data_IF_110972374630
#
_entry.id   IF_110972374630
#
_cell.length_a   1.000
_cell.length_b   1.000
_cell.length_c   1.000
_cell.angle_alpha   90.00
_cell.angle_beta   90.00
_cell.angle_gamma   90.00
#
_symmetry.space_group_name_H-M   'P 1'
#
loop_
_entity.id
_entity.type
_entity.pdbx_description
1 polymer ?
#
# COMPACT_ATOMS: atom_id res chain seq x y z
N UNK A 1 3.75 -7.18 22.45
CA UNK A 1 3.07 -6.00 22.37
C UNK A 1 2.68 -5.88 20.82
N UNK A 2 1.05 -5.57 20.58
CA UNK A 2 0.63 -5.06 19.40
C UNK A 2 0.48 -3.35 19.34
N UNK A 3 0.28 -2.65 18.47
CA UNK A 3 0.05 -1.09 18.68
C UNK A 3 -1.61 -1.11 19.16
N UNK A 4 -2.30 -2.11 18.65
CA UNK A 4 -3.69 -2.42 19.15
C UNK A 4 -4.14 -2.37 20.64
N UNK A 5 -2.72 -3.24 21.27
CA UNK A 5 -3.24 -2.58 23.26
C UNK A 5 -3.47 -1.51 23.53
N UNK A 6 -2.78 -0.73 22.61
CA UNK A 6 -3.08 0.56 23.25
C UNK A 6 -4.46 1.27 23.26
N UNK A 7 -5.10 0.59 22.24
CA UNK A 7 -6.74 0.80 21.79
C UNK A 7 -7.17 -0.02 23.17
N UNK A 8 -7.03 -1.02 23.45
CA UNK A 8 -7.38 -2.26 24.31
C UNK A 8 -7.40 -1.45 25.72
N UNK A 9 -5.81 -0.31 26.06
CA UNK A 9 -6.05 0.02 27.41
C UNK A 9 -6.82 1.07 27.61
N UNK A 10 -6.54 2.27 26.49
CA UNK A 10 -7.83 3.19 26.52
C UNK A 10 -9.19 3.42 26.13
N UNK A 11 -9.90 2.08 25.34
CA UNK A 11 -10.86 2.01 25.22
C UNK A 11 -11.43 0.75 25.89
N UNK A 12 -11.09 -0.14 25.14
CA UNK A 12 -11.69 -1.46 26.12
C UNK A 12 -11.75 -2.86 25.02
N UNK A 13 -11.79 -3.86 25.19
CA UNK A 13 -11.17 -5.12 24.57
C UNK A 13 -11.76 -4.86 23.26
N UNK A 14 -13.12 -4.39 22.80
CA UNK A 14 -13.60 -4.20 21.37
C UNK A 14 -13.07 -3.42 20.53
N UNK A 15 -12.57 -2.48 21.07
CA UNK A 15 -11.23 -1.24 20.00
C UNK A 15 -10.88 -1.84 19.81
N UNK A 16 -9.96 -2.76 20.65
CA UNK A 16 -8.68 -3.50 20.48
C UNK A 16 -8.76 -4.79 19.13
N UNK A 17 -9.94 -5.45 19.48
CA UNK A 17 -10.25 -6.15 18.63
C UNK A 17 -10.73 -5.66 17.40
N UNK A 18 -11.71 -4.45 16.83
CA UNK A 18 -11.77 -4.09 15.76
C UNK A 18 -10.52 -3.47 15.32
N UNK A 19 -9.62 -3.01 15.95
CA UNK A 19 -8.19 -2.43 15.36
C UNK A 19 -7.64 -3.65 14.69
N UNK A 20 -7.43 -4.48 15.51
CA UNK A 20 -6.67 -5.99 15.13
C UNK A 20 -7.42 -6.43 13.84
N UNK A 21 -8.89 -6.58 13.72
CA UNK A 21 -9.31 -6.50 12.79
C UNK A 21 -9.58 -6.26 11.47
N UNK A 22 -9.82 -4.69 11.71
CA UNK A 22 -9.12 -3.90 9.99
C UNK A 22 -7.92 -3.74 9.34
N UNK A 23 -6.47 -3.92 10.86
CA UNK A 23 -5.41 -4.57 10.14
C UNK A 23 -5.14 -5.30 9.22
N UNK A 24 -5.40 -6.38 10.01
CA UNK A 24 -5.28 -8.26 9.28
C UNK A 24 -6.08 -7.57 8.11
N UNK A 25 -7.46 -7.37 7.99
CA UNK A 25 -8.09 -7.33 6.48
C UNK A 25 -7.26 -6.29 5.39
N UNK A 26 -6.60 -4.97 6.14
CA UNK A 26 -6.30 -3.89 5.39
C UNK A 26 -4.74 -5.02 4.54
N UNK A 27 -4.23 -5.27 6.02
CA UNK A 27 -2.93 -6.22 5.18
C UNK A 27 -3.13 -7.02 4.84
N UNK A 28 -4.03 -8.48 4.81
CA UNK A 28 -3.99 -9.23 3.50
C UNK A 28 -4.70 -8.91 2.08
N UNK A 29 -5.67 -7.80 1.73
CA UNK A 29 -5.79 -6.84 0.88
C UNK A 29 -4.33 -6.32 0.00
N UNK A 30 -3.60 -5.84 0.96
CA UNK A 30 -3.02 -4.01 0.27
C UNK A 30 -1.81 -5.72 -0.08
N UNK A 31 -1.27 -6.39 0.95
CA UNK A 31 -0.42 -7.08 0.67
C UNK A 31 -0.55 -8.50 -0.64
N UNK A 32 -2.05 -8.90 -0.95
CA UNK A 32 -2.12 -9.41 -1.88
C UNK A 32 -2.68 -8.78 -3.16
N UNK A 33 -2.46 -7.65 -3.68
CA UNK A 33 -2.28 -6.75 -4.50
C UNK A 33 -1.07 -6.61 -4.71
N UNK A 34 -0.07 -6.17 -3.86
CA UNK A 34 1.80 -6.36 -4.10
C UNK A 34 2.48 -7.72 -4.59
N UNK A 35 1.75 -8.45 -3.56
CA UNK A 35 1.96 -10.15 -4.58
C UNK A 35 1.57 -10.42 -5.84
N UNK A 36 0.49 -9.64 -6.54
CA UNK A 36 -0.47 -9.64 -8.22
C UNK A 36 0.40 -9.09 -8.58
N UNK A 37 1.22 -7.72 -8.10
CA UNK A 37 2.05 -7.14 -8.91
C UNK A 37 3.43 -7.61 -9.20
N UNK A 38 4.20 -8.07 -8.11
CA UNK A 38 5.12 -8.88 -8.21
C UNK A 38 5.06 -10.05 -9.17
N UNK A 39 3.93 -11.13 -9.13
CA UNK A 39 3.43 -11.94 -9.95
C UNK A 39 3.28 -11.80 -11.27
N UNK A 40 2.59 -10.61 -11.80
CA UNK A 40 2.63 -9.96 -13.47
C UNK A 40 4.13 -9.81 -13.66
N UNK A 41 5.02 -9.59 -13.03
CA UNK A 41 6.52 -8.97 -13.50
C UNK A 41 7.38 -10.48 -13.64
N UNK A 42 6.94 -11.63 -12.63
CA UNK A 42 7.34 -13.22 -12.68
C UNK A 42 7.11 -13.89 -14.34
N UNK A 43 5.53 -13.56 -14.44
CA UNK A 43 4.73 -14.24 -15.51
C UNK A 43 4.88 -14.05 -17.20
N UNK A 44 5.72 -12.13 -16.36
CA UNK A 44 5.58 -12.12 -18.25
C UNK A 44 7.03 -12.68 -18.81
N UNK A 45 7.77 -12.43 -17.65
CA UNK A 45 9.50 -12.44 -17.73
C UNK A 45 9.84 -14.33 -18.28
N UNK A 46 8.87 -14.85 -17.41
CA UNK A 46 9.13 -16.21 -17.65
C UNK A 46 8.03 -17.09 -18.56
N UNK A 47 7.12 -16.09 -19.05
CA UNK A 47 6.28 -17.03 -19.70
C UNK A 47 5.55 -18.04 -19.07
N UNK A 48 5.19 -18.11 -17.61
CA UNK A 48 4.61 -18.49 -16.89
C UNK A 48 2.50 -17.96 -16.69
N UNK A 49 2.48 -19.21 -16.45
CA UNK A 49 0.74 -18.28 -16.08
C UNK A 49 1.15 -17.24 -14.42
N UNK A 50 -0.07 -16.39 -14.73
CA UNK A 50 -0.17 -15.75 -13.05
C UNK A 50 -0.26 -16.19 -12.01
N UNK A 51 -1.47 -17.25 -11.87
CA UNK A 51 -1.77 -18.28 -11.02
C UNK A 51 -0.45 -19.00 -10.44
N UNK A 52 0.12 -19.68 -11.66
CA UNK A 52 1.69 -20.24 -11.11
C UNK A 52 3.01 -19.11 -10.89
N UNK A 53 2.99 -18.07 -11.10
CA UNK A 53 3.51 -17.04 -10.46
C UNK A 53 3.13 -16.58 -9.15
N UNK A 54 1.75 -16.29 -8.97
CA UNK A 54 1.57 -16.19 -7.68
C UNK A 54 1.57 -17.14 -6.54
N UNK A 55 1.24 -18.55 -6.81
CA UNK A 55 1.85 -19.67 -6.01
C UNK A 55 3.24 -20.14 -5.80
N UNK A 56 4.42 -19.54 -6.86
CA UNK A 56 5.34 -19.57 -6.58
C UNK A 56 6.48 -18.75 -5.33
N UNK A 57 5.83 -17.49 -5.97
CA UNK A 57 6.57 -16.54 -4.88
C UNK A 57 5.56 -16.74 -3.25
N UNK A 58 4.38 -17.03 -3.59
CA UNK A 58 4.25 -17.06 -1.73
C UNK A 58 4.68 -18.54 -1.32
N UNK A 59 4.88 -19.56 -1.99
CA UNK A 59 5.44 -20.55 -1.04
C UNK A 59 7.40 -20.37 -1.12
N UNK A 60 7.96 -19.34 -1.86
CA UNK A 60 9.16 -19.02 -1.46
C UNK A 60 9.24 -18.06 -0.47
N UNK A 61 8.16 -16.83 -0.01
CA UNK A 61 7.95 -16.11 0.65
C UNK A 61 7.43 -16.72 2.22
N UNK A 62 6.90 -18.57 1.99
CA UNK A 62 6.25 -18.72 3.20
C UNK A 62 7.51 -19.42 3.85
N UNK A 63 8.37 -20.54 2.37
CA UNK A 63 9.43 -20.97 3.18
C UNK A 63 10.37 -19.89 4.09
N UNK A 64 11.05 -18.96 3.32
CA UNK A 64 11.95 -17.74 4.01
C UNK A 64 11.52 -17.81 5.27
N UNK A 65 10.08 -16.81 5.39
CA UNK A 65 10.07 -16.15 6.62
C UNK A 65 9.51 -17.21 7.51
N UNK A 66 8.98 -18.81 7.59
CA UNK A 66 9.34 -19.33 8.31
C UNK A 66 10.73 -19.80 9.41
N UNK A 67 11.69 -19.76 8.47
CA UNK A 67 12.70 -19.72 8.43
C UNK A 67 13.32 -18.82 9.36
N UNK A 68 12.96 -17.80 8.65
CA UNK A 68 14.16 -16.33 9.33
C UNK A 68 13.68 -15.64 10.65
N UNK A 69 12.83 -15.40 11.10
CA UNK A 69 12.11 -14.98 11.92
C UNK A 69 12.47 -12.85 11.64
N UNK A 70 12.24 -12.15 12.77
CA UNK A 70 12.39 -10.59 12.66
C UNK A 70 13.47 -9.95 12.20
N UNK A 71 14.32 -11.32 13.09
CA UNK A 71 15.83 -10.14 12.52
C UNK A 71 16.34 -10.66 11.48
N UNK A 72 16.21 -11.84 10.36
CA UNK A 72 16.59 -12.39 9.23
C UNK A 72 15.71 -11.49 8.04
N UNK A 73 14.62 -11.32 8.29
CA UNK A 73 13.98 -9.90 7.62
C UNK A 73 14.21 -8.62 7.77
N UNK A 74 14.82 -8.04 8.61
CA UNK A 74 15.38 -6.33 8.90
C UNK A 74 16.77 -7.12 8.15
N UNK A 75 17.31 -7.51 7.70
CA UNK A 75 18.55 -7.46 7.67
C UNK A 75 18.61 -7.87 5.68
N UNK A 76 18.05 -9.26 5.39
CA UNK A 76 17.09 -8.99 4.06
C UNK A 76 16.40 -7.95 3.21
N UNK A 77 15.70 -7.18 4.31
CA UNK A 77 15.01 -6.11 3.77
C UNK A 77 16.10 -5.10 3.41
N UNK A 78 17.48 -4.35 4.18
CA UNK A 78 18.38 -4.01 3.84
C UNK A 78 18.97 -3.96 2.65
N UNK A 79 19.72 -5.63 2.37
CA UNK A 79 20.43 -6.01 0.95
C UNK A 79 18.81 -5.45 -0.09
N UNK A 80 17.77 -6.20 0.13
CA UNK A 80 16.99 -6.55 -1.08
C UNK A 80 16.52 -4.50 -1.21
N UNK A 81 16.75 -3.53 -0.42
CA UNK A 81 17.00 -2.46 -0.67
C UNK A 81 17.77 -1.84 -1.72
N UNK A 82 19.00 -1.84 -1.38
CA UNK A 82 19.97 -1.84 -2.10
C UNK A 82 19.92 -2.23 -3.50
N UNK A 83 19.44 -3.56 -3.60
CA UNK A 83 19.31 -4.18 -5.12
C UNK A 83 18.15 -3.67 -5.75
N UNK A 84 17.05 -3.47 -5.56
CA UNK A 84 16.24 -2.50 -5.66
C UNK A 84 16.39 -0.94 -6.66
N UNK A 85 17.13 -0.57 -5.19
CA UNK A 85 17.92 0.54 -5.68
C UNK A 85 18.68 0.83 -6.98
N UNK A 86 19.50 -0.17 -7.20
CA UNK A 86 20.84 -0.03 -7.80
C UNK A 86 20.33 -0.86 -9.65
N UNK A 87 19.03 -1.68 -9.23
CA UNK A 87 18.40 -1.96 -10.55
C UNK A 87 17.60 -0.64 -11.24
N UNK A 88 17.20 0.19 -10.12
CA UNK A 88 16.03 1.30 -10.80
C UNK A 88 17.53 2.19 -11.19
N UNK A 89 18.56 2.85 -11.02
CA UNK A 89 19.79 3.21 -10.80
C UNK A 89 20.24 2.57 -12.46
N UNK A 90 20.35 1.56 -12.78
CA UNK A 90 21.24 0.61 -13.97
C UNK A 90 20.27 0.48 -15.07
N UNK A 91 18.83 0.58 -14.78
CA UNK A 91 17.58 1.13 -15.70
C UNK A 91 17.86 2.29 -16.27
N UNK A 92 17.77 3.28 -15.56
CA UNK A 92 17.96 4.49 -15.74
C UNK A 92 18.91 4.84 -16.99
N UNK A 93 20.35 4.49 -16.46
CA UNK A 93 21.75 4.44 -17.48
C UNK A 93 21.18 4.21 -18.60
N UNK A 94 20.91 2.79 -18.66
CA UNK A 94 20.99 1.61 -19.89
C UNK A 94 19.73 2.45 -20.64
N UNK A 95 18.73 3.17 -20.38
CA UNK A 95 18.12 3.44 -21.21
C UNK A 95 18.22 4.51 -21.70
N UNK A 96 19.10 5.50 -21.13
CA UNK A 96 19.91 7.24 -21.76
C UNK A 96 20.66 6.72 -22.83
N UNK A 97 21.46 5.37 -21.87
CA UNK A 97 22.52 4.73 -23.23
C UNK A 97 22.10 4.39 -24.30
N UNK A 98 21.11 3.86 -24.45
CA UNK A 98 20.15 2.93 -25.87
C UNK A 98 19.43 4.03 -26.68
N UNK A 99 19.14 5.21 -26.04
CA UNK A 99 18.63 6.20 -26.90
C UNK A 99 19.63 7.39 -27.84
N UNK A 100 19.73 7.24 -29.09
CA UNK A 100 20.33 7.84 -29.90
C UNK A 100 20.84 9.32 -29.20
N UNK A 101 20.12 10.27 -29.08
CA UNK A 101 20.48 11.23 -28.43
C UNK A 101 20.36 11.57 -26.78
N UNK A 102 20.38 10.30 -26.28
CA UNK A 102 20.52 9.90 -24.68
C UNK A 102 20.15 10.96 -24.02
N UNK A 103 20.70 11.25 -23.06
CA UNK A 103 19.60 12.03 -21.99
C UNK A 103 19.58 13.30 -22.39
N UNK A 104 19.48 13.52 -23.12
CA UNK A 104 19.01 15.46 -23.89
C UNK A 104 18.03 14.75 -24.52
N UNK A 105 17.75 13.81 -25.51
CA UNK A 105 16.72 13.73 -26.02
C UNK A 105 15.70 12.87 -24.83
N UNK A 106 15.73 12.07 -23.72
CA UNK A 106 15.30 12.26 -22.72
C UNK A 106 14.31 12.60 -22.49
N UNK A 107 15.24 14.05 -21.74
CA UNK A 107 14.82 15.43 -21.54
C UNK A 107 13.54 16.19 -22.12
N UNK A 108 14.03 16.05 -23.82
CA UNK A 108 13.46 16.78 -24.66
C UNK A 108 11.73 16.36 -24.69
N UNK A 109 12.12 14.79 -25.02
CA UNK A 109 10.78 14.08 -24.97
C UNK A 109 9.92 14.11 -24.02
N UNK A 110 10.31 14.00 -22.60
CA UNK A 110 9.93 14.18 -21.66
C UNK A 110 9.27 15.24 -21.38
N UNK A 111 10.10 16.62 -21.80
CA UNK A 111 9.06 18.17 -21.85
C UNK A 111 8.08 17.93 -22.70
N UNK A 112 8.85 17.92 -23.81
CA UNK A 112 7.47 17.86 -25.24
C UNK A 112 5.80 16.78 -24.55
N UNK A 113 5.82 16.13 -23.90
CA UNK A 113 5.08 14.61 -23.88
C UNK A 113 4.08 15.90 -21.82
N UNK A 114 4.79 16.61 -21.11
CA UNK A 114 4.40 16.69 -20.04
C UNK A 114 4.75 16.11 -18.83
N UNK A 115 5.67 14.97 -19.39
CA UNK A 115 6.00 14.37 -17.91
C UNK A 115 7.05 14.31 -16.95
N UNK A 116 7.70 15.81 -16.86
CA UNK A 116 8.17 16.49 -15.82
C UNK A 116 7.01 17.51 -15.19
N UNK A 117 6.05 17.43 -15.46
CA UNK A 117 4.94 18.69 -14.39
C UNK A 117 4.82 17.73 -13.51
N UNK A 118 4.93 18.08 -12.54
CA UNK A 118 4.95 17.47 -11.11
C UNK A 118 3.16 18.14 -10.33
N UNK A 119 3.27 19.59 -11.14
CA UNK A 119 2.03 20.39 -10.31
C UNK A 119 0.99 20.11 -11.67
N UNK A 120 -0.27 19.75 -11.57
CA UNK A 120 -1.43 20.16 -11.93
C UNK A 120 -1.95 21.20 -11.09
N UNK A 121 -1.84 22.41 -11.34
CA UNK A 121 -2.75 23.37 -11.13
C UNK A 121 -3.81 23.66 -12.06
N UNK A 122 -4.82 23.14 -12.11
CA UNK A 122 -5.53 23.56 -13.32
C UNK A 122 -6.67 24.83 -12.86
N UNK A 123 -6.13 25.69 -11.53
CA UNK A 123 -7.15 26.82 -11.13
C UNK A 123 -6.55 27.70 -10.25
N UNK A 124 -6.49 28.74 -10.33
CA UNK A 124 -5.97 29.58 -9.70
C UNK A 124 -6.39 29.35 -8.44
N UNK A 125 -5.06 29.88 -7.71
CA UNK A 125 -5.38 29.63 -6.00
C UNK A 125 -6.82 30.16 -5.63
N UNK A 126 -7.38 31.46 -5.90
CA UNK A 126 -8.41 31.82 -5.94
C UNK A 126 -9.26 31.09 -6.40
N UNK A 127 -9.89 29.88 -6.69
CA UNK A 127 -10.53 29.52 -7.10
C UNK A 127 -11.20 28.22 -6.07
N UNK A 128 -11.86 28.20 -5.71
CA UNK A 128 -12.62 27.00 -4.61
C UNK A 128 -12.25 25.60 -5.24
N UNK A 129 -12.55 25.54 -6.49
CA UNK A 129 -12.23 24.35 -7.15
C UNK A 129 -10.44 23.91 -6.51
N UNK A 130 -9.21 24.68 -6.96
CA UNK A 130 -8.13 24.56 -6.06
C UNK A 130 -8.28 23.57 -4.62
N UNK A 131 -8.74 23.83 -4.11
CA UNK A 131 -8.99 23.41 -2.82
C UNK A 131 -9.44 21.60 -2.04
N UNK A 132 -10.97 21.68 -2.74
CA UNK A 132 -12.39 21.17 -2.35
C UNK A 132 -12.74 20.59 -4.04
N UNK A 133 -11.72 20.25 -4.99
CA UNK A 133 -12.00 19.19 -6.27
C UNK A 133 -12.46 18.30 -5.84
N UNK A 134 -13.57 17.73 -5.36
CA UNK A 134 -14.16 16.18 -5.35
C UNK A 134 -13.96 15.07 -6.28
N UNK A 135 -14.43 15.78 -7.05
CA UNK A 135 -14.15 15.12 -8.56
C UNK A 135 -13.10 14.94 -8.95
N UNK A 136 -11.88 15.79 -8.75
CA UNK A 136 -10.39 15.57 -9.67
C UNK A 136 -9.26 14.58 -9.12
N UNK A 137 -9.49 13.87 -9.11
CA UNK A 137 -8.06 12.86 -8.46
C UNK A 137 -6.84 13.55 -8.39
N UNK A 138 -6.49 14.48 -9.46
CA UNK A 138 -5.30 14.70 -9.98
C UNK A 138 -5.01 16.68 -9.24
N UNK A 139 -6.18 16.75 -8.44
CA UNK A 139 -5.90 17.84 -7.87
C UNK A 139 -4.81 17.76 -6.39
N UNK A 140 -4.33 19.04 -6.26
CA UNK A 140 -2.78 18.99 -5.61
C UNK A 140 -3.71 18.79 -4.20
N UNK A 141 -4.64 19.70 -3.77
CA UNK A 141 -4.67 19.56 -2.19
C UNK A 141 -5.06 18.08 -2.24
N UNK A 142 -6.23 17.40 -2.94
CA UNK A 142 -6.46 16.07 -2.90
C UNK A 142 -4.97 14.77 -2.66
N UNK A 143 -3.93 15.17 -3.23
CA UNK A 143 -2.97 14.44 -3.55
C UNK A 143 -2.08 14.77 -2.09
N UNK A 144 -2.03 16.03 -1.51
CA UNK A 144 -1.59 16.34 -0.73
C UNK A 144 -2.09 15.45 0.74
N UNK A 145 -3.33 16.23 1.50
CA UNK A 145 -3.79 15.38 2.20
C UNK A 145 -3.79 14.07 1.85
N UNK A 146 -4.19 13.18 1.14
CA UNK A 146 -4.19 12.02 0.71
C UNK A 146 -2.85 11.29 1.27
N UNK A 147 -1.88 11.93 0.91
CA UNK A 147 -0.53 11.40 1.40
C UNK A 147 -0.31 11.77 2.64
N UNK A 148 -0.43 12.72 2.88
CA UNK A 148 -0.41 13.39 4.60
C UNK A 148 -1.55 12.02 5.11
N UNK A 149 -2.64 11.65 5.26
CA UNK A 149 -3.29 10.96 5.95
C UNK A 149 -2.64 9.31 5.75
N UNK A 150 -2.53 8.84 4.43
CA UNK A 150 -1.98 7.78 4.43
C UNK A 150 -0.21 7.68 4.66
N UNK A 151 0.60 8.56 5.44
CA UNK A 151 1.79 8.32 5.67
C UNK A 151 1.41 8.14 7.35
N UNK A 152 0.59 9.33 8.27
CA UNK A 152 0.22 8.75 9.23
C UNK A 152 -0.89 7.65 9.52
N UNK A 153 -1.38 7.26 8.58
CA UNK A 153 -2.03 5.97 8.86
C UNK A 153 -1.12 4.86 8.94
N UNK A 154 -0.28 4.90 7.76
CA UNK A 154 1.16 3.68 7.80
C UNK A 154 1.93 3.44 8.81
N UNK A 155 2.00 4.84 9.21
CA UNK A 155 3.50 4.80 10.05
C UNK A 155 2.93 4.72 11.26
N UNK A 156 1.37 5.03 11.83
CA UNK A 156 0.96 5.44 13.25
C UNK A 156 -0.22 3.87 13.31
N UNK A 157 -0.50 3.65 12.56
CA UNK A 157 -1.18 2.32 12.68
C UNK A 157 -1.11 1.13 12.43
N UNK A 158 -0.11 0.90 11.87
CA UNK A 158 -0.12 -0.33 11.36
C UNK A 158 1.12 -1.40 11.18
N UNK A 159 0.69 -2.53 12.21
CA UNK A 159 1.33 -3.08 13.10
C UNK A 159 2.89 -3.57 12.18
N UNK A 160 2.80 -3.81 10.76
CA UNK A 160 4.14 -4.03 10.82
C UNK A 160 5.14 -3.14 10.78
N UNK A 161 4.93 -2.00 10.40
CA UNK A 161 5.79 -0.98 10.39
C UNK A 161 6.19 -0.34 12.05
N UNK A 162 5.06 -0.17 13.22
CA UNK A 162 5.00 -0.10 14.43
C UNK A 162 6.14 -1.23 14.93
N UNK A 163 5.56 -2.70 14.81
CA UNK A 163 6.64 -3.60 15.24
C UNK A 163 8.07 -3.33 14.86
N UNK A 164 8.13 -2.74 13.41
CA UNK A 164 9.85 -2.75 13.29
C UNK A 164 10.96 -1.22 14.31
N UNK A 165 9.94 -0.54 14.49
CA UNK A 165 9.80 0.92 15.73
C UNK A 165 10.51 0.10 16.73
N UNK A 166 9.07 -0.51 17.44
CA UNK A 166 9.49 -1.67 18.80
C UNK A 166 11.03 -2.31 18.67
N UNK A 167 11.48 -2.64 17.66
CA UNK A 167 12.65 -3.64 18.08
C UNK A 167 13.70 -2.25 18.25
N UNK A 168 13.85 -0.71 18.60
CA UNK A 168 14.76 -0.36 18.50
C UNK A 168 15.17 0.16 20.27
N UNK A 169 16.58 -0.08 20.50
CA UNK A 169 16.31 -0.02 21.98
C UNK A 169 16.28 1.57 22.79
N UNK A 170 16.04 2.55 21.83
CA UNK A 170 15.56 3.76 22.42
C UNK A 170 14.10 4.56 21.67
N UNK A 171 13.22 5.08 21.86
CA UNK A 171 12.50 6.17 21.39
C UNK A 171 12.96 7.01 20.25
N UNK A 172 13.57 7.66 20.90
CA UNK A 172 14.72 8.59 19.93
C UNK A 172 15.08 7.95 19.07
N UNK A 173 15.82 7.10 18.67
CA UNK A 173 16.47 5.72 17.84
C UNK A 173 15.57 5.77 16.60
N UNK A 174 13.94 5.14 17.17
CA UNK A 174 12.93 4.97 16.48
C UNK A 174 12.58 6.26 15.67
N UNK A 175 12.12 7.61 16.32
CA UNK A 175 12.23 8.56 15.57
C UNK A 175 12.83 9.19 14.62
N UNK A 176 14.13 8.84 15.12
CA UNK A 176 15.13 9.21 13.94
C UNK A 176 15.17 8.52 12.53
N UNK A 177 14.47 7.19 12.41
CA UNK A 177 14.54 6.44 11.73
C UNK A 177 13.26 6.51 10.75
N UNK A 178 12.20 6.94 11.21
CA UNK A 178 11.07 7.79 10.86
C UNK A 178 11.33 8.66 9.98
N UNK A 179 12.05 9.81 10.87
CA UNK A 179 12.44 11.04 10.12
C UNK A 179 13.38 10.61 8.56
N UNK A 180 14.05 9.67 8.63
CA UNK A 180 15.12 9.61 7.38
C UNK A 180 14.50 8.63 6.47
N UNK A 181 13.70 7.91 7.01
CA UNK A 181 12.46 7.08 6.06
C UNK A 181 11.41 8.32 5.00
N UNK A 182 11.07 9.14 5.77
CA UNK A 182 10.36 10.35 5.00
C UNK A 182 11.32 10.99 3.96
N UNK A 183 12.54 11.33 4.39
CA UNK A 183 13.26 12.29 4.17
C UNK A 183 14.06 10.96 2.79
N UNK A 184 14.57 9.75 2.91
CA UNK A 184 14.96 9.50 1.80
C UNK A 184 13.39 8.89 0.68
N UNK A 185 11.85 8.83 1.39
CA UNK A 185 11.33 8.38 0.39
C UNK A 185 10.54 9.11 -0.98
N UNK A 186 11.39 10.57 -0.52
CA UNK A 186 10.98 11.50 -1.97
C UNK A 186 12.20 11.12 -2.86
N UNK A 187 13.53 11.19 -2.96
CA UNK A 187 14.84 10.65 -3.73
C UNK A 187 13.73 9.37 -4.50
N UNK A 188 13.68 8.70 -3.57
CA UNK A 188 13.52 7.21 -4.25
C UNK A 188 12.27 7.33 -4.85
N UNK A 189 11.12 8.05 -4.88
CA UNK A 189 10.17 8.00 -5.72
C UNK A 189 10.27 8.78 -6.60
N UNK A 190 11.50 9.90 -6.46
CA UNK A 190 11.39 10.51 -7.87
C UNK A 190 12.25 9.50 -8.89
N UNK A 191 12.83 8.98 -8.43
CA UNK A 191 14.31 7.94 -9.07
C UNK A 191 13.05 6.95 -9.84
N UNK A 192 12.26 5.91 -9.13
CA UNK A 192 11.03 5.11 -10.05
C UNK A 192 10.16 5.87 -10.99
N UNK A 193 9.73 7.28 -10.70
CA UNK A 193 9.08 7.89 -11.40
C UNK A 193 9.64 8.18 -12.39
N UNK A 194 11.15 8.48 -12.71
CA UNK A 194 12.28 8.89 -13.37
C UNK A 194 12.11 7.71 -14.41
N UNK A 195 12.28 6.41 -13.70
CA UNK A 195 12.57 5.23 -14.58
C UNK A 195 11.02 4.87 -15.88
N UNK A 196 10.02 5.64 -15.35
CA UNK A 196 8.54 5.37 -16.01
C UNK A 196 8.81 6.51 -17.18
N UNK A 197 8.99 7.84 -16.91
CA UNK A 197 9.33 8.74 -17.58
C UNK A 197 10.54 8.36 -18.56
N UNK A 198 11.23 7.91 -18.67
CA UNK A 198 12.56 7.06 -19.37
C UNK A 198 12.00 6.09 -20.39
N UNK A 199 11.24 4.93 -19.97
CA UNK A 199 10.52 3.86 -20.59
C UNK A 199 9.66 4.65 -21.62
N UNK A 200 8.88 5.57 -20.86
CA UNK A 200 7.92 6.25 -21.72
C UNK A 200 8.77 6.69 -23.41
N UNK A 201 9.85 7.66 -22.81
CA UNK A 201 10.58 7.91 -24.12
C UNK A 201 11.23 6.95 -24.68
N UNK A 202 11.82 5.70 -24.24
CA UNK A 202 12.07 4.79 -24.94
C UNK A 202 11.14 4.44 -26.02
N UNK A 203 10.02 3.69 -25.76
CA UNK A 203 9.14 3.35 -26.65
C UNK A 203 8.52 4.66 -27.56
N UNK A 204 8.71 5.57 -27.31
CA UNK A 204 8.08 6.59 -28.63
C UNK A 204 9.70 6.51 -29.43
N UNK A 205 11.21 6.18 -28.99
CA UNK A 205 12.09 6.48 -30.18
C UNK A 205 11.94 5.45 -30.53
N UNK A 206 11.80 4.15 -30.27
CA UNK A 206 11.78 2.85 -30.19
C UNK A 206 10.31 1.81 -30.02
N UNK A 207 9.82 2.25 -30.41
CA UNK A 207 7.80 1.67 -31.11
C UNK A 207 8.00 -0.13 -30.86
N UNK A 208 7.00 -0.11 -30.27
CA UNK A 208 6.86 -2.17 -29.98
C UNK A 208 5.59 -2.50 -30.05
N UNK A 209 5.02 -3.12 -30.89
CA UNK A 209 3.25 -3.49 -31.36
C UNK A 209 3.09 -4.24 -29.93
N UNK A 210 3.78 -5.33 -28.94
CA UNK A 210 3.33 -5.83 -28.13
C UNK A 210 2.97 -4.53 -26.53
N UNK A 211 4.10 -3.51 -26.42
CA UNK A 211 3.40 -2.18 -25.34
C UNK A 211 2.14 -1.52 -26.01
N UNK A 212 2.05 -1.49 -27.21
CA UNK A 212 0.74 -0.31 -27.99
C UNK A 212 -0.32 -1.49 -27.84
N UNK A 213 -0.38 -3.00 -27.90
CA UNK A 213 -1.29 -3.92 -27.20
C UNK A 213 -1.57 -3.71 -25.53
N UNK A 214 -1.03 -3.82 -24.85
CA UNK A 214 -0.53 -3.27 -23.32
C UNK A 214 -1.63 -2.60 -22.58
N UNK A 215 -1.07 -0.92 -23.42
CA UNK A 215 -1.62 0.25 -23.77
C UNK A 215 -2.79 0.42 -24.14
N UNK A 216 -3.72 -0.19 -25.24
CA UNK A 216 -4.93 -0.47 -25.96
C UNK A 216 -5.76 -1.72 -24.30
N UNK A 217 -5.06 -2.38 -24.05
CA UNK A 217 -5.53 -3.38 -23.43
C UNK A 217 -5.45 -2.70 -21.94
N UNK A 218 -5.45 -1.58 -21.46
CA UNK A 218 -5.34 -1.04 -20.05
C UNK A 218 -4.37 -1.85 -19.06
N UNK A 219 -3.69 -2.65 -19.48
CA UNK A 219 -2.21 -3.48 -18.87
C UNK A 219 -1.07 -2.94 -18.89
N UNK A 220 -0.95 -1.57 -18.47
CA UNK A 220 0.27 -1.13 -18.25
C UNK A 220 1.38 -1.76 -17.68
N UNK A 221 0.87 -2.11 -16.43
CA UNK A 221 1.72 -3.15 -15.70
C UNK A 221 2.53 -3.68 -16.21
N UNK A 222 2.30 -4.36 -17.45
CA UNK A 222 3.11 -5.39 -18.07
C UNK A 222 4.40 -4.78 -19.04
N UNK A 223 4.64 -3.72 -19.06
CA UNK A 223 5.25 -2.68 -20.10
C UNK A 223 6.51 -3.24 -19.54
N UNK A 224 7.16 -2.68 -18.43
CA UNK A 224 8.23 -2.67 -17.41
C UNK A 224 8.81 -4.14 -17.54
N UNK A 225 7.88 -5.27 -17.16
CA UNK A 225 8.44 -6.79 -17.26
C UNK A 225 8.36 -7.25 -18.31
N UNK A 226 7.98 -6.40 -19.53
CA UNK A 226 8.40 -7.23 -21.28
C UNK A 226 9.22 -6.36 -21.59
N UNK A 227 9.80 -5.32 -21.15
CA UNK A 227 10.95 -3.99 -20.95
C UNK A 227 12.52 -5.06 -20.54
N UNK A 228 12.22 -6.06 -19.72
CA UNK A 228 13.31 -6.09 -18.76
C UNK A 228 12.82 -7.51 -19.71
N UNK A 229 12.17 -8.20 -20.30
CA UNK A 229 12.51 -9.65 -21.07
C UNK A 229 13.52 -9.13 -22.48
N UNK A 230 12.84 -8.26 -23.10
CA UNK A 230 13.07 -8.08 -24.75
C UNK A 230 14.07 -7.51 -24.95
N UNK A 231 14.77 -6.28 -23.87
CA UNK A 231 15.49 -4.97 -24.15
C UNK A 231 16.91 -5.20 -23.20
N UNK A 232 16.92 -6.08 -22.39
CA UNK A 232 17.81 -5.96 -21.50
C UNK A 232 19.17 -7.11 -21.92
N UNK A 233 20.42 -6.48 -21.82
CA UNK A 233 20.88 -7.84 -21.78
C UNK A 233 21.21 -8.67 -20.60
N UNK A 234 21.49 -10.25 -20.99
CA UNK A 234 20.83 -11.17 -19.88
C UNK A 234 21.35 -10.62 -18.57
N UNK A 235 23.15 -9.95 -18.41
CA UNK A 235 23.10 -9.92 -17.15
C UNK A 235 22.81 -9.25 -16.24
N UNK A 236 22.26 -7.83 -17.21
CA UNK A 236 21.01 -6.83 -16.07
C UNK A 236 19.94 -7.30 -16.43
N UNK A 237 19.34 -8.12 -16.88
CA UNK A 237 18.21 -8.62 -17.03
C UNK A 237 18.09 -9.80 -16.08
N UNK A 238 18.48 -10.31 -15.17
CA UNK A 238 19.14 -11.30 -14.16
C UNK A 238 18.95 -10.29 -12.92
N UNK A 239 19.59 -9.24 -12.95
CA UNK A 239 20.00 -8.30 -11.90
C UNK A 239 18.44 -7.22 -11.66
N UNK A 240 17.55 -7.32 -12.75
CA UNK A 240 16.46 -6.66 -12.03
C UNK A 240 15.34 -7.57 -12.33
N UNK A 241 15.71 -9.02 -12.53
CA UNK A 241 14.35 -10.05 -12.10
C UNK A 241 15.08 -10.20 -10.29
N UNK A 242 16.64 -10.33 -10.06
CA UNK A 242 16.64 -10.18 -8.39
C UNK A 242 16.03 -9.54 -8.14
N UNK A 243 15.93 -8.25 -8.05
CA UNK A 243 15.27 -6.95 -7.98
C UNK A 243 14.02 -6.95 -7.35
N UNK A 244 13.22 -7.77 -8.60
CA UNK A 244 11.86 -7.42 -8.61
C UNK A 244 11.42 -8.39 -7.08
N UNK A 245 12.07 -9.58 -7.84
CA UNK A 245 11.95 -10.79 -6.30
C UNK A 245 12.19 -10.36 -5.43
N UNK A 246 13.43 -9.82 -5.30
CA UNK A 246 13.76 -9.14 -3.73
C UNK A 246 12.60 -8.07 -2.98
N UNK A 247 11.53 -7.49 -3.85
CA UNK A 247 10.76 -6.22 -3.40
C UNK A 247 9.38 -6.71 -3.40
N UNK A 248 9.61 -8.28 -4.13
CA UNK A 248 8.00 -9.17 -3.71
C UNK A 248 8.39 -9.75 -2.16
N UNK A 249 9.34 -10.54 -1.91
CA UNK A 249 9.65 -10.95 -0.72
C UNK A 249 9.52 -10.33 0.33
N UNK A 250 10.64 -8.81 0.74
CA UNK A 250 10.63 -7.85 1.72
C UNK A 250 8.92 -7.45 2.08
N UNK A 251 8.36 -6.94 1.02
CA UNK A 251 7.05 -6.79 1.10
C UNK A 251 5.87 -8.10 1.90
N UNK A 252 6.37 -9.48 1.22
CA UNK A 252 5.36 -10.45 1.73
C UNK A 252 6.08 -10.91 3.25
N UNK A 253 7.36 -11.42 3.67
CA UNK A 253 8.03 -11.67 4.60
C UNK A 253 7.22 -10.82 6.05
N UNK A 254 7.28 -9.46 5.78
CA UNK A 254 6.65 -8.07 6.29
C UNK A 254 5.60 -8.55 7.11
N UNK A 255 4.75 -8.75 5.84
CA UNK A 255 3.17 -8.78 5.99
C UNK A 255 2.84 -9.78 6.84
N UNK A 256 3.34 -11.28 6.06
CA UNK A 256 3.37 -12.56 6.83
C UNK A 256 3.67 -12.40 8.67
N UNK A 257 4.92 -11.89 8.70
CA UNK A 257 5.35 -12.03 10.07
C UNK A 257 4.26 -10.87 11.26
N UNK A 258 3.74 -9.94 10.37
CA UNK A 258 2.87 -8.72 11.38
C UNK A 258 1.38 -9.64 11.00
N UNK A 259 0.85 -10.35 10.15
CA UNK A 259 -0.63 -11.12 10.25
C UNK A 259 -0.07 -12.13 11.86
N UNK A 260 0.66 -13.02 11.47
CA UNK A 260 0.86 -13.94 12.21
C UNK A 260 0.95 -13.63 13.97
N UNK A 261 1.91 -12.52 14.03
CA UNK A 261 1.89 -12.14 15.46
C UNK A 261 1.30 -11.50 15.82
N UNK A 262 0.54 -10.67 15.16
CA UNK A 262 -0.93 -10.01 15.45
C UNK A 262 -2.21 -11.26 15.89
N UNK A 263 -2.03 -12.32 14.57
CA UNK A 263 -2.81 -13.57 15.17
C UNK A 263 -2.88 -13.77 16.59
N UNK A 264 -1.50 -14.09 16.32
CA UNK A 264 -1.08 -15.52 17.77
C UNK A 264 -1.49 -14.39 19.09
N UNK A 265 -0.76 -12.99 19.07
CA UNK A 265 -1.18 -12.38 20.53
C UNK A 265 -2.30 -11.37 20.50
N UNK A 266 -3.16 -10.94 19.82
CA UNK A 266 -4.71 -10.75 20.01
C UNK A 266 -5.67 -11.54 19.95
N UNK A 267 -5.33 -12.78 19.08
CA UNK A 267 -6.67 -13.45 19.22
C UNK A 267 -6.29 -14.87 19.74
N UNK A 268 -5.36 -15.51 19.08
CA UNK A 268 -4.79 -16.72 19.74
C UNK A 268 -4.44 -16.88 21.11
N UNK A 269 -3.75 -16.18 21.74
CA UNK A 269 -2.64 -16.08 22.90
C UNK A 269 -4.54 -15.52 24.28
N UNK A 270 -5.12 -14.60 23.87
CA UNK A 270 -6.22 -14.20 24.22
C UNK A 270 -7.46 -14.61 24.11
N UNK A 271 -7.90 -15.35 23.34
CA UNK A 271 -9.30 -16.14 23.40
C UNK A 271 -9.24 -17.69 23.41
N UNK A 272 -8.03 -18.49 22.82
CA UNK A 272 -7.90 -19.80 22.27
C UNK A 272 -6.82 -20.46 23.63
N UNK A 273 -6.27 -20.06 24.14
CA UNK A 273 -4.82 -20.82 24.67
C UNK A 273 -4.08 -19.65 25.65
N UNK A 274 -4.47 -18.62 26.59
CA UNK A 274 -4.35 -17.52 27.11
C UNK A 274 -2.39 -18.36 27.88
N UNK A 275 -2.40 -19.62 28.74
CA UNK A 275 -1.15 -20.24 28.96
C UNK A 275 -0.56 -20.75 28.06
N UNK A 276 0.54 -20.10 27.43
CA UNK A 276 1.28 -20.75 25.94
C UNK A 276 2.50 -20.64 26.21
N UNK A 277 3.44 -21.79 26.27
CA UNK A 277 4.86 -22.03 26.39
C UNK A 277 5.80 -21.32 24.59
N UNK A 278 6.63 -20.93 24.84
CA UNK A 278 7.34 -20.25 23.75
C UNK A 278 7.24 -20.93 22.91
N UNK A 279 7.13 -22.71 22.99
CA UNK A 279 7.94 -23.18 21.86
C UNK A 279 6.25 -23.47 21.00
N UNK A 280 5.22 -23.85 21.73
CA UNK A 280 4.00 -23.63 21.57
C UNK A 280 3.55 -22.14 20.40
N UNK A 281 4.10 -21.28 21.07
CA UNK A 281 3.95 -20.06 20.53
C UNK A 281 4.64 -19.79 18.61
N UNK A 282 5.51 -20.18 18.68
CA UNK A 282 6.19 -20.57 17.53
C UNK A 282 5.82 -21.44 16.43
N UNK A 283 5.38 -22.22 17.40
CA UNK A 283 4.11 -23.30 16.23
C UNK A 283 3.51 -22.58 15.78
N UNK A 284 2.12 -22.48 16.46
CA UNK A 284 1.08 -21.20 16.02
C UNK A 284 1.44 -20.45 14.68
N UNK A 285 2.76 -19.38 15.35
CA UNK A 285 3.03 -18.65 14.77
C UNK A 285 3.58 -19.16 13.12
N UNK A 286 4.14 -20.35 12.93
CA UNK A 286 4.39 -20.84 11.81
C UNK A 286 3.37 -21.04 11.07
N UNK A 287 2.35 -21.67 11.70
CA UNK A 287 1.21 -22.38 11.01
C UNK A 287 0.09 -21.32 10.75
N UNK A 288 0.09 -20.34 11.33
CA UNK A 288 -0.56 -19.15 10.93
C UNK A 288 0.37 -18.25 9.71
N UNK A 289 1.32 -18.31 9.56
CA UNK A 289 2.57 -17.85 8.52
C UNK A 289 1.87 -18.43 6.53
N UNK A 290 1.93 -20.29 6.86
CA UNK A 290 0.90 -20.80 6.23
C UNK A 290 -0.31 -20.35 5.60
N UNK A 291 -1.23 -20.28 6.55
CA UNK A 291 -2.47 -20.07 6.24
C UNK A 291 -2.98 -18.33 5.69
N UNK A 292 -2.02 -17.60 6.20
CA UNK A 292 -1.89 -15.63 5.62
C UNK A 292 -1.15 -16.25 4.20
N UNK A 293 -0.40 -16.87 4.43
CA UNK A 293 0.04 -16.88 2.54
C UNK A 293 -0.80 -17.70 1.52
N UNK A 294 -1.77 -18.87 1.50
CA UNK A 294 -2.60 -19.29 1.14
C UNK A 294 -3.61 -18.13 0.65
N UNK A 295 -4.22 -17.71 1.82
CA UNK A 295 -5.54 -16.45 1.49
C UNK A 295 -4.35 -15.40 0.52
N UNK A 296 -3.21 -14.75 1.11
CA UNK A 296 -2.71 -13.88 0.26
C UNK A 296 -2.30 -14.12 -1.08
N UNK A 297 -2.24 -15.28 -1.26
CA UNK A 297 -2.55 -15.73 -3.38
C UNK A 297 -3.80 -16.25 -3.93
N UNK A 298 -4.50 -15.96 -2.57
CA UNK A 298 -6.22 -16.11 -2.78
C UNK A 298 -6.41 -14.84 -3.46
N UNK A 299 -5.61 -14.10 -2.80
CA UNK A 299 -6.32 -12.07 -2.90
C UNK A 299 -5.95 -11.98 -4.04
N UNK A 300 -4.40 -12.21 -4.37
CA UNK A 300 -3.62 -11.59 -5.61
C UNK A 300 -4.10 -11.99 -6.55
N UNK A 301 -4.47 -13.67 -6.46
CA UNK A 301 -5.27 -14.14 -8.12
C UNK A 301 -6.79 -13.54 -8.31
N UNK A 302 -7.66 -13.05 -7.24
CA UNK A 302 -8.18 -11.83 -7.68
C UNK A 302 -7.91 -10.57 -7.99
N UNK A 303 -7.13 -9.88 -7.10
CA UNK A 303 -6.31 -8.84 -7.37
C UNK A 303 -6.29 -8.88 -8.81
N UNK A 304 -5.21 -9.59 -9.73
CA UNK A 304 -4.59 -9.89 -11.09
C UNK A 304 -5.43 -9.88 -12.05
N UNK A 305 -6.39 -9.91 -12.01
CA UNK A 305 -7.11 -9.25 -12.86
C UNK A 305 -7.48 -8.04 -13.20
N UNK A 306 -7.29 -7.30 -12.08
CA UNK A 306 -7.75 -5.81 -12.31
C UNK A 306 -6.98 -4.92 -13.23
N UNK A 307 -7.15 -3.74 -14.15
CA UNK A 307 -6.43 -2.66 -15.19
C UNK A 307 -5.38 -2.42 -14.02
N UNK A 308 -5.76 -1.89 -13.14
CA UNK A 308 -3.97 -1.38 -12.55
C UNK A 308 -4.03 -1.63 -10.80
N UNK A 309 -2.93 -2.54 -10.73
CA UNK A 309 -3.01 -3.28 -9.36
C UNK A 309 -2.35 -1.97 -8.50
N UNK A 310 -1.85 -1.14 -8.97
CA UNK A 310 -1.43 0.04 -7.96
C UNK A 310 -2.26 0.74 -7.39
N UNK A 311 -3.37 1.50 -8.20
CA UNK A 311 -4.39 1.84 -7.80
C UNK A 311 -5.28 1.47 -6.74
N UNK A 312 -5.40 -0.03 -7.19
CA UNK A 312 -6.39 -0.87 -6.59
C UNK A 312 -5.90 -0.58 -5.16
N UNK A 313 -4.23 -0.96 -4.71
CA UNK A 313 -3.83 -1.10 -3.49
C UNK A 313 -4.25 0.40 -2.48
N UNK A 314 -4.12 1.66 -3.55
CA UNK A 314 -4.33 2.88 -2.94
C UNK A 314 -5.40 3.12 -2.20
N UNK A 315 -6.33 2.39 -3.41
CA UNK A 315 -8.22 2.92 -2.74
C UNK A 315 -8.48 1.47 -1.58
N UNK A 316 -7.90 0.44 -1.90
CA UNK A 316 -7.84 -0.34 -0.21
C UNK A 316 -7.34 0.46 1.02
N UNK A 317 -6.27 1.22 0.71
CA UNK A 317 -5.94 1.59 1.82
C UNK A 317 -6.86 2.66 2.30
N UNK A 318 -7.26 3.63 1.27
CA UNK A 318 -8.49 4.61 1.64
C UNK A 318 -9.61 4.00 1.94
N UNK A 319 -10.15 2.95 1.89
CA UNK A 319 -11.42 2.09 2.48
C UNK A 319 -10.99 1.98 4.13
N UNK A 320 -9.99 1.68 4.53
CA UNK A 320 -10.08 1.15 5.74
C UNK A 320 -8.74 1.75 6.69
N UNK A 321 -7.80 2.64 6.67
CA UNK A 321 -6.99 3.55 7.16
C UNK A 321 -7.41 4.51 7.94
N UNK A 322 -8.80 5.23 6.83
CA UNK A 322 -9.73 5.92 7.58
C UNK A 322 -10.38 6.28 8.62
N UNK A 323 -10.70 4.75 8.68
CA UNK A 323 -11.53 4.62 9.69
C UNK A 323 -10.49 4.04 10.94
N UNK A 324 -9.20 3.61 11.13
CA UNK A 324 -8.47 3.12 12.09
C UNK A 324 -7.55 4.57 12.56
N UNK A 325 -7.53 5.58 11.63
CA UNK A 325 -6.83 7.18 11.67
C UNK A 325 -7.56 7.64 12.83
N UNK A 326 -9.01 7.60 12.00
CA UNK A 326 -9.97 8.15 13.05
C UNK A 326 -10.12 7.60 14.97
N UNK A 327 -10.09 6.61 15.02
CA UNK A 327 -10.27 5.87 16.17
C UNK A 327 -8.60 6.36 16.97
N UNK A 328 -7.70 6.07 16.58
CA UNK A 328 -6.06 6.14 16.81
C UNK A 328 -5.98 7.77 17.44
N UNK A 329 -6.83 8.74 16.44
CA UNK A 329 -6.63 10.37 16.71
C UNK A 329 -7.56 10.40 18.18
N UNK A 330 -8.75 10.03 18.30
CA UNK A 330 -9.18 10.07 19.65
C UNK A 330 -8.46 10.17 20.80
N UNK A 331 -7.76 8.68 20.37
CA UNK A 331 -7.24 8.02 21.75
C UNK A 331 -5.67 8.95 22.28
N UNK A 332 -5.32 9.43 20.98
CA UNK A 332 -3.95 10.70 21.06
C UNK A 332 -4.31 11.51 21.80
N UNK A 333 -5.72 12.45 20.85
CA UNK A 333 -5.89 13.90 20.97
C UNK A 333 -6.78 14.10 22.16
N UNK A 334 -7.75 13.14 22.91
CA UNK A 334 -8.27 13.07 23.78
C UNK A 334 -8.15 12.32 25.06
N UNK A 335 -8.58 12.79 26.27
CA UNK A 335 -8.57 11.52 27.34
C UNK A 335 -9.63 10.94 27.57
N UNK A 336 -11.02 11.81 27.22
CA UNK A 336 -12.10 11.20 27.90
C UNK A 336 -13.28 10.88 27.25
N UNK A 337 -12.77 10.76 26.03
CA UNK A 337 -13.90 11.00 24.51
C UNK A 337 -13.15 9.37 23.95
N UNK A 338 -14.57 9.09 23.69
CA UNK A 338 -14.76 7.56 22.67
C UNK A 338 -15.40 6.26 23.33
N UNK A 339 -16.22 5.27 22.87
CA UNK A 339 -16.60 4.58 23.82
C UNK A 339 -16.17 2.96 23.09
N UNK A 340 -16.32 2.19 23.78
CA UNK A 340 -15.18 0.45 23.54
C UNK A 340 -16.64 -0.12 22.23
N UNK A 341 -17.83 0.09 22.63
CA UNK A 341 -18.59 -0.04 21.63
C UNK A 341 -18.54 1.11 20.29
N UNK A 342 -19.15 1.84 21.05
CA UNK A 342 -19.44 3.52 19.66
C UNK A 342 -17.94 2.90 18.62
N UNK A 343 -16.56 3.40 18.96
CA UNK A 343 -15.61 2.82 18.39
C UNK A 343 -15.81 1.57 17.52
N UNK A 344 -15.88 0.69 17.68
CA UNK A 344 -16.33 -0.74 16.67
C UNK A 344 -17.41 -0.20 15.76
N UNK A 345 -18.33 0.56 16.31
CA UNK A 345 -19.68 0.77 15.18
C UNK A 345 -19.46 2.03 14.56
N UNK A 346 -18.24 2.99 14.82
CA UNK A 346 -18.18 4.49 14.28
C UNK A 346 -17.26 3.77 13.21
N UNK A 347 -16.25 2.62 13.19
CA UNK A 347 -14.91 2.25 11.95
C UNK A 347 -15.73 1.42 11.07
N UNK A 348 -17.06 0.43 10.96
CA UNK A 348 -17.63 -0.04 10.45
C UNK A 348 -18.64 0.81 9.43
N UNK A 349 -19.32 2.10 10.23
CA UNK A 349 -20.15 2.81 9.55
C UNK A 349 -18.99 3.57 8.43
N UNK A 350 -17.89 4.38 8.89
CA UNK A 350 -16.92 4.90 8.35
C UNK A 350 -16.52 4.00 7.53
N UNK A 351 -16.11 3.15 6.93
CA UNK A 351 -15.92 1.62 5.74
C UNK A 351 -17.36 1.76 4.89
N UNK A 352 -18.23 1.95 5.31
CA UNK A 352 -19.57 1.72 4.80
C UNK A 352 -19.80 3.03 4.02
N UNK A 353 -19.44 4.54 4.53
CA UNK A 353 -19.88 5.44 3.61
C UNK A 353 -18.77 5.50 2.88
N UNK A 354 -17.56 5.35 3.08
CA UNK A 354 -16.57 5.75 2.21
C UNK A 354 -17.13 4.73 1.41
N UNK A 355 -17.08 3.85 1.61
CA UNK A 355 -17.50 2.68 0.07
C UNK A 355 -19.08 3.16 -0.62
N UNK A 356 -19.95 3.94 -0.09
CA UNK A 356 -20.95 4.15 -0.82
C UNK A 356 -20.77 5.66 -1.78
N UNK A 357 -19.52 6.68 -0.76
CA UNK A 357 -19.50 7.80 -1.23
C UNK A 357 -18.25 7.92 -2.71
N UNK A 358 -17.53 6.57 -3.01
CA UNK A 358 -16.78 6.54 -3.76
C UNK A 358 -16.36 5.10 -4.64
N UNK A 359 -17.19 4.03 -4.23
CA UNK A 359 -17.35 2.94 -5.22
C UNK A 359 -18.40 2.92 -5.92
N UNK A 360 -17.75 2.83 -7.72
CA UNK A 360 -18.56 2.67 -8.71
C UNK A 360 -19.26 2.06 -9.13
N UNK A 361 -19.10 0.78 -8.29
CA UNK A 361 -19.57 -0.81 -9.39
C UNK A 361 -20.91 -1.05 -8.31
N UNK A 362 -21.49 -0.42 -7.36
CA UNK A 362 -22.33 -0.66 -6.67
C UNK A 362 -24.31 0.10 -7.09
N UNK A 363 -23.69 -0.50 -8.69
CA UNK A 363 -25.20 0.06 -9.57
C UNK A 363 -26.19 0.49 -8.55
N UNK A 364 -26.93 -0.39 -7.54
CA UNK A 364 -28.12 0.14 -6.75
C UNK A 364 -28.41 1.41 -6.69
N UNK A 365 -27.32 1.94 -5.48
CA UNK A 365 -26.41 2.83 -5.09
C UNK A 365 -26.68 4.33 -5.60
N UNK A 366 -26.21 3.77 -7.17
CA UNK A 366 -25.86 5.10 -8.10
C UNK A 366 -26.82 6.09 -8.04
N UNK A 367 -27.63 6.04 -8.46
CA UNK A 367 -29.17 6.70 -8.33
C UNK A 367 -29.07 7.51 -6.87
N UNK A 368 -29.03 6.97 -6.14
CA UNK A 368 -29.40 7.41 -4.33
C UNK A 368 -27.97 8.69 -4.33
N UNK A 369 -27.07 8.00 -4.46
CA UNK A 369 -25.87 8.96 -4.28
C UNK A 369 -25.59 10.29 -5.29
N UNK A 370 -26.10 9.78 -6.66
CA UNK A 370 -26.53 10.91 -7.49
C UNK A 370 -27.34 12.41 -7.00
N UNK A 371 -28.82 11.53 -6.05
CA UNK A 371 -29.56 12.28 -5.78
C UNK A 371 -28.72 13.24 -4.59
N UNK A 372 -28.17 12.57 -4.02
CA UNK A 372 -27.59 13.27 -2.43
C UNK A 372 -26.80 14.27 -3.18
N UNK A 373 -25.23 14.11 -3.82
CA UNK A 373 -24.40 15.08 -4.39
C UNK A 373 -24.14 15.73 -5.29
N UNK A 374 -25.33 15.63 -6.16
CA UNK A 374 -25.78 16.43 -7.40
C UNK A 374 -25.90 17.81 -7.05
N UNK A 375 -26.97 18.44 -5.85
CA UNK A 375 -27.12 19.38 -5.57
C UNK A 375 -25.80 20.30 -4.93
N UNK A 376 -25.31 19.37 -4.83
CA UNK A 376 -23.41 19.62 -4.05
C UNK A 376 -22.79 20.20 -5.25
N UNK A 377 -22.50 19.80 -6.58
CA UNK A 377 -22.10 20.31 -7.85
C UNK A 377 -20.79 19.02 -7.73
N UNK A 378 -21.20 17.55 -6.76
CA UNK A 378 -20.02 16.70 -6.94
C UNK A 378 -21.25 15.95 -7.63
N UNK A 379 -19.95 15.44 -8.45
CA UNK A 379 -20.47 14.29 -9.49
C UNK A 379 -20.01 12.91 -8.86
N UNK A 380 -18.63 12.65 -8.77
CA UNK A 380 -18.24 11.59 -8.17
C UNK A 380 -17.08 11.97 -6.83
N UNK A 381 -17.34 11.66 -6.13
CA UNK A 381 -15.96 11.63 -4.85
C UNK A 381 -14.97 10.50 -5.33
N UNK A 382 -13.55 11.05 -5.67
CA UNK A 382 -12.32 10.44 -6.19
C UNK A 382 -11.61 9.92 -4.76
N UNK A 383 -11.42 8.87 -4.98
CA UNK A 383 -10.94 7.59 -3.94
C UNK A 383 -9.62 8.32 -3.25
N UNK A 384 -9.10 9.33 -3.29
CA UNK A 384 -8.11 9.93 -3.04
C UNK A 384 -8.45 9.96 -1.46
N UNK A 385 -10.15 11.19 -1.53
CA UNK A 385 -10.62 11.78 -0.04
C UNK A 385 -11.19 10.58 0.37
N UNK A 386 -11.38 9.37 0.24
CA UNK A 386 -11.45 7.83 1.31
C UNK A 386 -11.09 8.04 2.52
N UNK A 387 -9.79 8.08 2.47
CA UNK A 387 -9.00 8.07 3.76
C UNK A 387 -9.38 9.59 4.61
N UNK A 388 -9.37 10.25 4.33
CA UNK A 388 -9.69 11.62 4.74
C UNK A 388 -11.44 11.93 5.50
N UNK A 389 -11.85 11.73 4.34
CA UNK A 389 -13.58 11.34 4.52
C UNK A 389 -13.85 10.21 5.93
N UNK A 390 -13.29 9.33 5.45
CA UNK A 390 -12.97 8.07 6.40
C UNK A 390 -12.87 8.72 8.01
N UNK A 391 -11.38 9.55 7.93
CA UNK A 391 -10.97 9.43 9.56
C UNK A 391 -11.59 10.79 10.19
N UNK A 392 -11.99 11.42 9.07
CA UNK A 392 -13.07 12.94 9.81
C UNK A 392 -14.50 12.39 10.31
N UNK A 393 -14.99 11.48 9.60
CA UNK A 393 -16.45 10.60 10.13
C UNK A 393 -16.24 10.07 11.33
N UNK A 394 -14.82 9.09 11.55
CA UNK A 394 -14.66 8.38 12.96
C UNK A 394 -13.88 8.83 13.75
N UNK A 395 -13.00 10.03 13.72
CA UNK A 395 -13.02 11.12 14.60
C UNK A 395 -13.83 11.61 15.05
N UNK A 396 -14.85 12.92 14.25
CA UNK A 396 -15.93 13.37 14.22
C UNK A 396 -17.10 13.13 15.40
N UNK A 397 -17.25 11.82 15.24
CA UNK A 397 -18.67 11.36 15.92
C UNK A 397 -17.69 10.51 17.19
N UNK A 398 -16.69 10.13 16.56
CA UNK A 398 -15.85 9.76 18.07
C UNK A 398 -16.00 10.48 19.17
N UNK A 399 -16.01 11.32 18.93
CA UNK A 399 -15.58 12.70 19.61
C UNK A 399 -17.01 13.15 20.43
N UNK A 400 -17.96 12.23 20.22
CA UNK A 400 -19.41 12.94 20.62
C UNK A 400 -19.48 12.24 21.63
N UNK A 401 -18.72 10.52 21.51
CA UNK A 401 -19.21 10.03 22.83
C UNK A 401 -18.22 9.54 23.73
N UNK A 402 -18.45 10.24 25.14
CA UNK A 402 -17.82 10.00 26.31
C UNK A 402 -17.30 8.44 26.64
N UNK A 403 -16.47 8.10 27.45
CA UNK A 403 -16.11 6.96 28.38
C UNK A 403 -16.99 7.34 29.16
N UNK A 404 -17.94 5.85 29.44
CA UNK A 404 -19.05 6.31 30.98
C UNK A 404 -17.73 5.36 31.38
N UNK A 405 -17.80 6.13 32.91
CA UNK A 405 -16.48 5.25 33.76
C UNK A 405 -17.65 4.14 34.74
#
# INVERSE_FOLDING_TARGET
>A
TTIYEFLGKRFGPRSRDAGTGFFMLTRLLASGVRLAGCAIALSVVFDIPLNSAIVLIAVVAFIYTTLGGIKAVIWTDALQFFLLLSGAIVTLFFIWSSMPGGFGEFFQIGSEFGKFKIFHVSASLSHPEFFLNFNNPNALAAGLLFGCFTTFAVLGTDQDLVQRMLTCDHVKKGQRALLWTAALNFPITLLFLGVGAALFAYYKVAPDAAVDGFIAAHHTDYIFPHFIKTVLTPGLRGLLIAALLAAAMSSLDSALNALSSTFYIDIYKRYIRPETTEKHAVTISRYSVIIFAAVLAIVAMQCGKTESVLWLGFTIFGYTYGAMIGVFLIAVLTDRRGNDIANVVIMVTSVLVVLFLTADSIGPLQGIRSTILSPLGIEQVSWKWSIIIGSVWTFGIGVIFSERK
#
